data_IF_904955619301
#
_entry.id   IF_904955619301
#
_cell.length_a   1.000
_cell.length_b   1.000
_cell.length_c   1.000
_cell.angle_alpha   90.00
_cell.angle_beta   90.00
_cell.angle_gamma   90.00
#
_symmetry.space_group_name_H-M   'P 1'
#
loop_
_entity.id
_entity.type
_entity.pdbx_description
1 polymer ?
#
# COMPACT_ATOMS: atom_id res chain seq x y z
N UNK A 1 17.21 48.94 4.58
CA UNK A 1 17.07 48.69 5.94
C UNK A 1 17.94 47.57 5.27
N UNK A 2 19.25 47.21 6.29
CA UNK A 2 19.68 46.08 5.56
C UNK A 2 19.34 44.97 6.63
N UNK A 3 18.99 43.81 6.08
CA UNK A 3 18.87 42.47 6.84
C UNK A 3 19.61 41.58 7.44
N UNK A 4 20.36 41.66 8.79
CA UNK A 4 21.37 40.94 9.36
C UNK A 4 20.78 39.68 9.41
N UNK A 5 21.54 38.59 8.74
CA UNK A 5 20.83 37.33 8.72
C UNK A 5 21.57 36.74 10.38
N UNK A 6 21.97 37.33 11.53
CA UNK A 6 22.92 37.06 12.68
C UNK A 6 21.88 37.40 13.14
N UNK A 7 21.13 38.59 13.62
CA UNK A 7 19.71 38.66 14.03
C UNK A 7 18.50 37.71 14.03
N UNK A 8 18.79 37.23 12.54
CA UNK A 8 17.62 36.47 12.53
C UNK A 8 17.89 34.97 13.23
N UNK A 9 18.80 34.69 13.15
CA UNK A 9 19.48 33.56 13.59
C UNK A 9 19.23 33.60 15.49
N UNK A 10 19.96 34.22 16.00
CA UNK A 10 19.60 34.62 17.65
C UNK A 10 18.50 34.59 17.85
N UNK A 11 17.41 34.95 17.05
CA UNK A 11 15.90 35.36 17.62
C UNK A 11 15.34 33.87 17.37
N UNK A 12 15.68 33.52 16.43
CA UNK A 12 15.02 32.24 15.93
C UNK A 12 15.65 31.10 15.99
N UNK A 13 16.70 30.66 16.72
CA UNK A 13 17.48 29.52 17.25
C UNK A 13 16.54 28.10 17.36
N UNK A 14 15.39 28.32 18.31
CA UNK A 14 14.78 27.14 18.61
C UNK A 14 13.74 26.84 17.88
N UNK A 15 13.21 27.84 17.15
CA UNK A 15 12.56 27.38 15.68
C UNK A 15 13.74 26.30 14.69
N UNK A 16 14.91 27.02 14.57
CA UNK A 16 15.79 26.64 13.67
C UNK A 16 16.25 24.81 14.27
N UNK A 17 16.83 24.93 15.36
CA UNK A 17 16.91 23.62 16.02
C UNK A 17 15.58 22.91 15.83
N UNK A 18 14.57 23.31 16.16
CA UNK A 18 13.04 21.78 15.69
C UNK A 18 13.06 21.83 14.01
N UNK A 19 13.79 23.06 13.32
CA UNK A 19 13.61 22.61 11.53
C UNK A 19 14.22 21.46 11.35
N UNK A 20 15.62 22.03 12.08
CA UNK A 20 16.89 20.82 11.48
C UNK A 20 16.57 19.43 12.51
N UNK A 21 15.96 19.04 13.48
CA UNK A 21 15.67 18.10 14.19
C UNK A 21 14.08 17.40 13.52
N UNK A 22 13.35 18.06 12.87
CA UNK A 22 12.44 17.61 12.56
C UNK A 22 12.91 17.36 10.57
N UNK A 23 13.92 18.06 10.33
CA UNK A 23 14.21 17.58 9.16
C UNK A 23 15.17 16.41 8.95
N UNK A 24 15.92 15.99 10.21
CA UNK A 24 16.89 14.96 10.66
C UNK A 24 15.51 13.56 10.46
N UNK A 25 15.16 13.69 11.48
CA UNK A 25 13.65 12.60 11.71
C UNK A 25 13.03 12.58 10.54
N UNK A 26 12.76 13.47 10.41
CA UNK A 26 12.03 13.04 8.33
C UNK A 26 12.80 11.90 7.78
N UNK A 27 14.17 12.59 7.55
CA UNK A 27 15.08 11.65 6.63
C UNK A 27 15.67 10.45 7.22
N UNK A 28 15.59 10.01 8.52
CA UNK A 28 15.72 9.15 9.29
C UNK A 28 14.47 7.89 9.27
N UNK A 29 13.19 8.89 9.04
CA UNK A 29 11.63 7.79 9.24
C UNK A 29 12.12 6.71 8.48
N UNK A 30 12.49 6.56 6.67
CA UNK A 30 12.57 5.85 5.61
C UNK A 30 13.50 4.75 6.01
N UNK A 31 14.81 5.34 6.81
CA UNK A 31 15.36 4.30 8.09
C UNK A 31 15.15 3.75 8.99
N UNK A 32 13.91 4.23 9.65
CA UNK A 32 13.44 3.55 10.65
C UNK A 32 12.32 2.51 10.15
N UNK A 33 11.91 2.70 9.08
CA UNK A 33 11.11 1.75 8.01
C UNK A 33 11.86 0.40 7.90
N UNK A 34 13.57 0.92 7.55
CA UNK A 34 14.45 -0.36 6.67
C UNK A 34 14.56 -1.30 8.33
N UNK A 35 15.00 -0.79 9.35
CA UNK A 35 15.60 -0.94 10.35
C UNK A 35 14.32 -2.31 11.40
N UNK A 36 13.60 -1.63 11.38
CA UNK A 36 12.05 -2.39 12.04
C UNK A 36 11.77 -3.31 10.88
N UNK A 37 12.05 -3.28 9.85
CA UNK A 37 11.44 -4.45 9.02
C UNK A 37 12.65 -5.70 9.15
N UNK A 38 14.39 -4.73 8.87
CA UNK A 38 15.42 -5.78 9.06
C UNK A 38 15.02 -7.03 10.40
N UNK A 39 14.67 -6.21 11.62
CA UNK A 39 14.37 -7.05 12.97
C UNK A 39 13.18 -7.64 12.76
N UNK A 40 11.94 -7.40 11.76
CA UNK A 40 11.29 -8.30 11.49
C UNK A 40 10.93 -9.74 11.44
N UNK A 41 12.31 -9.45 9.88
CA UNK A 41 12.49 -10.63 9.33
C UNK A 41 13.28 -11.20 10.29
N UNK A 42 14.37 -10.88 10.90
CA UNK A 42 15.15 -11.58 11.95
C UNK A 42 14.88 -12.14 12.67
N UNK A 43 13.44 -11.56 13.37
CA UNK A 43 13.10 -12.59 14.27
C UNK A 43 11.93 -13.66 13.71
N UNK A 44 11.49 -13.49 12.38
CA UNK A 44 10.60 -14.45 11.81
C UNK A 44 11.76 -15.50 11.55
N UNK A 45 12.91 -15.12 11.32
CA UNK A 45 13.93 -16.08 10.78
C UNK A 45 14.30 -17.07 11.53
N UNK A 46 14.89 -17.05 12.66
CA UNK A 46 15.08 -17.25 14.06
C UNK A 46 13.75 -18.24 14.72
N UNK A 47 13.07 -18.07 14.47
CA UNK A 47 11.99 -18.55 14.66
C UNK A 47 11.69 -20.05 13.62
N UNK A 48 11.59 -19.47 12.35
CA UNK A 48 11.73 -20.13 11.71
C UNK A 48 13.09 -21.49 11.75
N UNK A 49 14.28 -21.06 11.89
CA UNK A 49 15.43 -22.04 12.19
C UNK A 49 15.18 -22.39 13.12
N UNK A 50 14.53 -22.29 13.88
CA UNK A 50 13.88 -23.43 15.53
C UNK A 50 13.13 -24.55 14.97
N UNK A 51 12.57 -24.35 14.16
CA UNK A 51 11.30 -25.44 13.58
C UNK A 51 12.43 -26.47 12.51
N UNK A 52 13.14 -25.60 11.61
CA UNK A 52 13.72 -26.50 10.94
C UNK A 52 14.71 -27.21 11.79
N UNK A 53 15.45 -26.75 12.30
CA UNK A 53 16.43 -27.60 13.24
C UNK A 53 15.43 -29.07 14.08
N UNK A 54 14.40 -28.80 14.13
CA UNK A 54 13.69 -29.86 14.68
C UNK A 54 13.45 -30.84 13.79
N UNK A 55 12.83 -30.49 12.13
CA UNK A 55 12.93 -31.93 11.63
C UNK A 55 14.16 -31.74 10.76
N UNK A 56 14.95 -31.23 10.81
CA UNK A 56 16.33 -31.91 9.97
C UNK A 56 17.86 -32.45 10.11
N UNK A 57 17.78 -32.25 11.61
CA UNK A 57 19.21 -32.27 12.31
C UNK A 57 20.24 -32.10 11.60
N UNK A 58 20.44 -30.77 11.09
CA UNK A 58 21.01 -30.25 10.04
C UNK A 58 22.10 -29.41 11.22
N UNK A 59 23.39 -29.15 10.90
CA UNK A 59 24.09 -27.91 11.89
C UNK A 59 23.52 -27.03 11.87
N UNK A 60 23.55 -25.99 12.71
CA UNK A 60 22.92 -24.74 12.50
C UNK A 60 23.57 -23.89 11.51
N UNK A 61 24.06 -23.73 11.08
CA UNK A 61 24.61 -23.16 9.87
C UNK A 61 24.03 -23.16 8.72
N UNK A 62 23.95 -24.70 7.96
CA UNK A 62 22.89 -24.86 7.32
C UNK A 62 21.82 -24.72 6.92
N UNK A 63 20.94 -24.77 8.65
CA UNK A 63 19.25 -24.77 9.03
C UNK A 63 19.41 -23.04 8.76
N UNK A 64 20.10 -22.18 8.92
CA UNK A 64 20.27 -20.82 8.67
C UNK A 64 20.11 -19.94 7.39
N UNK A 65 20.81 -20.86 6.85
CA UNK A 65 20.98 -20.51 5.07
C UNK A 65 20.09 -21.68 4.51
N UNK A 66 19.57 -22.50 5.08
CA UNK A 66 18.51 -22.94 4.21
C UNK A 66 17.26 -22.13 4.29
N UNK A 67 16.94 -21.64 6.03
CA UNK A 67 15.81 -20.90 6.20
C UNK A 67 15.59 -19.66 5.11
N UNK A 68 16.85 -18.47 5.23
CA UNK A 68 16.91 -17.59 4.19
C UNK A 68 16.76 -17.89 2.84
N UNK A 69 17.60 -19.08 2.25
CA UNK A 69 17.33 -19.52 1.03
C UNK A 69 15.29 -19.56 1.08
N UNK A 70 14.69 -20.31 1.40
CA UNK A 70 13.56 -20.62 1.55
C UNK A 70 12.31 -18.77 1.96
N UNK A 71 12.83 -18.38 2.59
CA UNK A 71 12.46 -16.91 2.73
C UNK A 71 12.48 -15.98 1.40
N UNK A 72 13.44 -16.29 0.69
CA UNK A 72 13.89 -15.53 -0.44
C UNK A 72 13.31 -16.41 -1.02
N UNK A 73 13.17 -17.66 -0.95
CA UNK A 73 12.39 -18.35 -2.56
C UNK A 73 11.48 -17.50 -2.71
N UNK A 74 10.32 -17.26 -1.32
CA UNK A 74 8.93 -17.41 -1.33
C UNK A 74 9.03 -15.86 -1.94
N UNK A 75 9.59 -15.06 -1.41
CA UNK A 75 9.78 -13.99 -1.76
C UNK A 75 9.89 -13.69 -3.43
N UNK A 76 10.31 -14.31 -3.77
CA UNK A 76 10.93 -14.36 -5.39
C UNK A 76 9.66 -14.76 -6.13
N UNK A 77 9.03 -16.25 -5.45
CA UNK A 77 8.21 -16.87 -6.25
C UNK A 77 6.50 -15.99 -5.96
N UNK A 78 6.25 -15.02 -5.08
CA UNK A 78 5.44 -14.33 -4.59
C UNK A 78 5.88 -13.32 -5.74
N UNK A 79 7.03 -12.62 -6.07
CA UNK A 79 6.72 -11.46 -7.00
C UNK A 79 6.76 -12.26 -8.51
N UNK A 80 6.99 -13.42 -8.78
CA UNK A 80 6.98 -13.77 -9.79
C UNK A 80 6.03 -14.19 -10.63
N UNK A 81 4.55 -14.37 -9.37
CA UNK A 81 3.74 -15.28 -9.71
C UNK A 81 2.69 -14.19 -9.45
N UNK A 82 2.73 -13.34 -8.33
CA UNK A 82 1.45 -12.88 -8.08
C UNK A 82 1.93 -11.10 -8.99
N UNK A 83 2.53 -10.29 -9.34
CA UNK A 83 2.86 -9.39 -10.14
C UNK A 83 2.15 -10.21 -11.48
N UNK A 84 2.82 -10.54 -12.12
CA UNK A 84 2.11 -10.74 -13.15
C UNK A 84 1.07 -11.30 -13.53
N UNK A 85 -0.05 -11.96 -12.53
CA UNK A 85 -1.15 -12.46 -12.47
C UNK A 85 -1.92 -11.17 -11.98
N UNK A 86 -1.52 -10.30 -11.48
CA UNK A 86 -2.53 -9.30 -11.24
C UNK A 86 -2.24 -8.26 -12.05
N UNK A 87 -1.05 -7.91 -13.25
CA UNK A 87 -1.10 -6.94 -14.68
C UNK A 87 -2.24 -8.33 -15.51
N UNK A 88 -2.11 -9.23 -15.42
CA UNK A 88 -2.69 -9.70 -16.58
C UNK A 88 -4.34 -9.43 -16.07
N UNK A 89 -4.52 -9.73 -14.87
CA UNK A 89 -5.88 -9.39 -14.73
C UNK A 89 -6.12 -8.72 -14.48
N UNK A 90 -5.37 -7.75 -14.66
CA UNK A 90 -5.88 -5.95 -15.11
C UNK A 90 -6.03 -5.59 -16.24
N UNK A 91 -5.38 -5.54 -16.86
CA UNK A 91 -5.17 -5.79 -18.14
C UNK A 91 -6.24 -6.04 -19.05
N UNK A 92 -6.44 -8.02 -18.94
CA UNK A 92 -7.61 -8.08 -18.67
C UNK A 92 -9.30 -7.93 -18.88
N UNK A 93 -9.06 -7.03 -17.42
CA UNK A 93 -10.56 -6.36 -16.72
C UNK A 93 -10.47 -4.97 -17.67
N UNK A 94 -9.29 -4.36 -17.97
CA UNK A 94 -9.08 -2.94 -18.87
C UNK A 94 -9.40 -3.28 -20.10
N UNK A 95 -9.45 -4.38 -20.53
CA UNK A 95 -9.79 -4.44 -22.01
C UNK A 95 -11.54 -4.94 -22.15
N UNK A 96 -11.76 -6.02 -21.03
CA UNK A 96 -13.33 -6.21 -20.91
C UNK A 96 -14.30 -4.64 -19.89
N UNK A 97 -13.85 -3.40 -20.01
CA UNK A 97 -14.51 -2.90 -19.41
C UNK A 97 -15.50 -2.61 -20.69
N UNK A 98 -15.17 -2.65 -21.69
CA UNK A 98 -17.01 -2.34 -22.81
C UNK A 98 -17.63 -3.31 -22.41
N UNK A 99 -17.24 -5.03 -22.04
CA UNK A 99 -18.35 -6.04 -21.46
C UNK A 99 -18.67 -5.43 -20.05
N UNK A 100 -18.17 -5.25 -19.45
CA UNK A 100 -18.81 -4.73 -18.21
C UNK A 100 -19.48 -3.59 -18.32
N UNK A 101 -19.26 -2.79 -19.09
CA UNK A 101 -20.51 -1.66 -19.54
C UNK A 101 -21.44 -1.96 -19.84
N UNK A 102 -21.92 -3.26 -20.91
CA UNK A 102 -22.80 -3.81 -21.34
C UNK A 102 -23.67 -4.55 -20.02
N UNK A 103 -22.81 -4.95 -19.07
CA UNK A 103 -23.36 -6.35 -18.08
C UNK A 103 -23.71 -5.04 -17.37
N UNK A 104 -23.44 -3.47 -17.06
CA UNK A 104 -24.08 -2.83 -16.11
C UNK A 104 -24.98 -2.34 -16.38
N UNK A 105 -25.12 -2.01 -17.65
CA UNK A 105 -26.59 -1.70 -18.40
C UNK A 105 -28.02 -2.52 -17.93
N UNK A 106 -27.26 -3.72 -18.43
CA UNK A 106 -28.41 -4.77 -18.06
C UNK A 106 -28.98 -4.75 -16.84
N UNK A 107 -27.42 -5.10 -15.87
CA UNK A 107 -27.99 -5.04 -14.35
C UNK A 107 -28.54 -4.00 -14.26
N UNK A 108 -28.50 -2.72 -14.40
CA UNK A 108 -28.75 -1.63 -14.18
C UNK A 108 -30.21 -1.48 -15.00
N UNK A 109 -30.62 -2.00 -16.10
CA UNK A 109 -32.29 -2.45 -16.28
C UNK A 109 -32.97 -3.34 -15.25
N UNK A 110 -32.20 -4.31 -15.28
CA UNK A 110 -33.10 -5.15 -14.40
C UNK A 110 -33.27 -4.88 -12.89
N UNK A 111 -32.66 -3.89 -12.08
CA UNK A 111 -32.62 -3.53 -10.99
C UNK A 111 -33.92 -1.69 -11.05
N UNK A 112 -33.91 -1.13 -12.39
CA UNK A 112 -34.48 -0.23 -12.23
C UNK A 112 -35.99 -0.49 -12.52
N UNK A 113 -36.06 -2.17 -13.13
CA UNK A 113 -37.62 -2.72 -13.50
C UNK A 113 -38.08 -3.06 -12.34
N UNK A 114 -37.26 -3.97 -11.22
CA UNK A 114 -37.39 -4.17 -9.95
C UNK A 114 -37.80 -2.58 -9.20
N UNK A 115 -37.34 -1.89 -9.00
CA UNK A 115 -37.06 -0.86 -8.24
C UNK A 115 -37.23 1.02 -8.61
N UNK A 116 -38.45 0.63 -9.40
CA UNK A 116 -38.61 2.27 -10.02
C UNK A 116 -38.42 3.42 -9.12
N UNK A 117 -38.68 3.16 -7.77
CA UNK A 117 -38.23 4.49 -6.94
C UNK A 117 -36.43 5.10 -6.64
N UNK A 118 -35.68 3.89 -6.87
CA UNK A 118 -34.27 4.55 -6.88
C UNK A 118 -33.88 5.51 -7.87
N UNK A 119 -34.68 5.41 -9.07
CA UNK A 119 -33.99 6.25 -10.06
C UNK A 119 -33.68 7.23 -10.06
N UNK A 120 -34.79 8.39 -9.23
CA UNK A 120 -34.18 9.41 -9.15
C UNK A 120 -33.48 9.84 -8.42
N UNK A 121 -33.07 9.37 -7.28
CA UNK A 121 -31.81 9.07 -6.57
C UNK A 121 -30.55 8.65 -7.22
N UNK A 122 -30.68 7.72 -7.86
CA UNK A 122 -29.55 7.24 -8.93
C UNK A 122 -29.13 8.74 -10.07
N UNK A 123 -29.43 8.62 -10.87
CA UNK A 123 -29.43 10.22 -11.78
C UNK A 123 -28.75 11.22 -10.57
N UNK A 124 -29.59 11.63 -9.74
CA UNK A 124 -28.96 12.60 -8.79
C UNK A 124 -27.07 12.72 -8.37
N UNK A 125 -27.00 10.82 -8.06
CA UNK A 125 -25.94 10.45 -7.89
C UNK A 125 -24.66 10.59 -9.29
N UNK A 126 -25.72 10.14 -10.31
CA UNK A 126 -24.88 10.08 -11.12
C UNK A 126 -24.11 11.38 -12.14
N UNK A 127 -25.65 12.48 -11.87
CA UNK A 127 -24.78 14.05 -12.30
C UNK A 127 -24.12 14.90 -11.21
N UNK A 128 -24.12 14.74 -10.16
CA UNK A 128 -23.20 14.94 -8.65
C UNK A 128 -21.89 14.24 -8.90
N UNK A 129 -21.46 12.78 -9.74
CA UNK A 129 -19.95 12.22 -10.01
C UNK A 129 -19.62 12.54 -11.10
N UNK A 130 -20.02 13.20 -11.93
CA UNK A 130 -19.98 13.48 -13.30
C UNK A 130 -19.24 15.03 -13.30
N UNK A 131 -18.02 15.46 -13.87
CA UNK A 131 -17.36 16.19 -13.71
C UNK A 131 -18.08 17.65 -14.48
N UNK A 132 -18.30 18.85 -14.19
CA UNK A 132 -19.10 20.05 -14.57
C UNK A 132 -18.65 20.12 -15.92
N UNK A 133 -17.32 19.70 -16.43
CA UNK A 133 -17.30 20.16 -18.07
C UNK A 133 -17.93 19.05 -18.87
N UNK A 134 -17.74 17.63 -18.23
CA UNK A 134 -18.36 16.85 -19.02
C UNK A 134 -19.99 16.84 -18.85
N UNK A 135 -20.16 17.09 -17.83
CA UNK A 135 -21.89 17.67 -18.06
C UNK A 135 -22.67 18.65 -18.60
N UNK A 136 -21.75 19.32 -19.05
CA UNK A 136 -22.22 20.77 -20.20
C UNK A 136 -22.28 19.78 -21.48
N UNK A 137 -20.96 18.98 -21.53
CA UNK A 137 -21.13 18.62 -22.98
C UNK A 137 -22.58 17.50 -23.32
N UNK A 138 -22.72 16.93 -21.84
CA UNK A 138 -23.45 15.92 -21.82
C UNK A 138 -25.27 16.58 -22.24
N UNK A 139 -25.21 18.02 -21.48
CA UNK A 139 -26.33 18.63 -21.52
C UNK A 139 -26.57 19.15 -23.13
N UNK A 140 -25.58 19.66 -23.47
CA UNK A 140 -25.74 19.82 -25.37
C UNK A 140 -26.40 18.66 -26.21
N UNK A 141 -25.80 17.38 -25.53
CA UNK A 141 -26.30 16.74 -26.31
C UNK A 141 -27.61 15.93 -26.59
N UNK A 142 -27.91 16.49 -25.07
CA UNK A 142 -29.41 15.56 -24.72
C UNK A 142 -30.53 16.83 -25.30
N UNK A 143 -29.75 18.23 -25.56
CA UNK A 143 -30.57 19.26 -25.94
C UNK A 143 -31.06 19.18 -27.37
N UNK A 144 -30.17 18.36 -28.45
CA UNK A 144 -30.50 17.91 -29.94
C UNK A 144 -30.90 16.73 -29.65
N UNK A 145 -31.18 16.04 -28.89
CA UNK A 145 -32.44 14.58 -28.88
C UNK A 145 -33.49 14.77 -28.37
N UNK A 146 -33.40 16.01 -27.50
CA UNK A 146 -34.87 16.40 -26.70
C UNK A 146 -35.67 17.24 -28.27
N UNK A 147 -34.77 18.03 -29.00
CA UNK A 147 -35.06 18.57 -30.13
C UNK A 147 -36.16 17.21 -31.44
N UNK A 148 -35.59 15.87 -31.58
CA UNK A 148 -35.80 15.17 -32.20
C UNK A 148 -36.73 14.47 -32.19
N UNK A 149 -37.30 14.74 -30.79
CA UNK A 149 -38.24 13.77 -29.91
C UNK A 149 -39.27 14.75 -29.64
N UNK A 150 -39.44 16.43 -30.32
CA UNK A 150 -40.51 17.01 -30.39
C UNK A 150 -40.80 17.58 -29.04
N UNK A 151 -39.66 17.30 -27.73
CA UNK A 151 -39.71 18.14 -26.56
C UNK A 151 -39.31 19.46 -26.41
N UNK A 152 -39.82 20.10 -25.98
CA UNK A 152 -39.37 21.91 -25.70
C UNK A 152 -38.52 21.49 -24.78
N UNK A 153 -37.15 22.28 -24.57
CA UNK A 153 -36.60 22.22 -23.33
C UNK A 153 -36.79 22.83 -22.14
N UNK A 154 -37.35 23.48 -22.24
CA UNK A 154 -38.34 23.90 -20.75
C UNK A 154 -39.33 22.78 -20.37
N UNK A 155 -39.74 22.29 -20.66
CA UNK A 155 -40.83 21.08 -20.24
C UNK A 155 -40.22 20.03 -19.33
N UNK A 156 -38.99 19.63 -20.39
CA UNK A 156 -38.24 18.72 -19.24
C UNK A 156 -37.67 19.01 -18.08
N UNK A 157 -37.56 20.20 -17.98
CA UNK A 157 -37.06 20.99 -16.08
C UNK A 157 -38.09 20.84 -15.46
N UNK A 158 -39.04 20.77 -16.19
CA UNK A 158 -40.28 21.23 -14.72
C UNK A 158 -41.48 19.71 -14.83
N UNK A 159 -41.72 19.08 -13.85
CA UNK A 159 -42.73 18.11 -13.65
C UNK A 159 -43.74 19.07 -13.98
N UNK A 160 -44.91 18.80 -15.33
CA UNK A 160 -45.78 19.68 -14.88
C UNK A 160 -47.28 19.61 -14.29
N UNK A 161 -47.96 20.14 -13.74
CA UNK A 161 -48.55 20.19 -12.84
C UNK A 161 -50.42 19.66 -13.33
N UNK A 162 -50.35 18.49 -12.67
CA UNK A 162 -51.76 17.42 -12.69
C UNK A 162 -52.98 17.59 -14.22
N UNK A 163 -52.45 17.66 -15.44
CA UNK A 163 -52.80 17.71 -16.35
C UNK A 163 -53.09 16.28 -17.20
N UNK A 164 -54.01 15.94 -17.49
CA UNK A 164 -53.79 14.87 -17.49
C UNK A 164 -53.12 14.17 -18.53
N UNK A 165 -52.26 13.41 -18.41
CA UNK A 165 -51.20 12.87 -19.08
C UNK A 165 -51.47 12.21 -20.53
N UNK A 166 -51.32 12.63 -21.30
CA UNK A 166 -51.03 12.70 -23.16
C UNK A 166 -50.01 10.97 -23.36
N UNK A 167 -51.02 9.95 -23.74
CA UNK A 167 -50.03 8.70 -23.62
C UNK A 167 -48.43 8.84 -24.19
N UNK A 168 -48.26 9.72 -25.86
CA UNK A 168 -47.28 10.16 -26.46
C UNK A 168 -46.50 11.01 -26.04
N UNK A 169 -46.90 11.70 -24.95
CA UNK A 169 -46.16 12.42 -24.37
C UNK A 169 -44.80 11.58 -23.43
N UNK A 170 -45.93 10.71 -22.89
CA UNK A 170 -44.55 10.01 -21.65
C UNK A 170 -44.14 8.73 -22.42
N UNK A 171 -44.28 8.68 -23.01
CA UNK A 171 -43.08 7.47 -24.04
C UNK A 171 -41.86 8.36 -24.43
N UNK A 172 -42.12 9.60 -25.20
CA UNK A 172 -41.08 10.60 -25.48
C UNK A 172 -40.01 11.15 -24.44
N UNK A 173 -41.06 10.86 -23.20
CA UNK A 173 -39.72 11.52 -22.07
C UNK A 173 -39.27 10.49 -21.07
N UNK A 174 -39.89 8.94 -21.48
CA UNK A 174 -39.29 8.05 -21.18
C UNK A 174 -38.20 7.57 -21.53
N UNK A 175 -37.82 8.11 -22.84
CA UNK A 175 -36.42 7.95 -23.90
C UNK A 175 -35.83 8.81 -23.70
N UNK A 176 -36.22 9.91 -23.47
CA UNK A 176 -35.09 10.99 -23.06
C UNK A 176 -34.22 10.79 -21.75
N UNK A 177 -35.21 10.20 -20.84
CA UNK A 177 -34.74 9.73 -20.05
C UNK A 177 -33.32 8.45 -19.78
N UNK A 178 -33.47 7.77 -20.65
CA UNK A 178 -33.19 6.73 -20.85
C UNK A 178 -31.72 7.07 -21.75
N UNK A 179 -31.67 8.18 -22.55
CA UNK A 179 -30.68 8.69 -23.00
C UNK A 179 -29.90 9.09 -22.41
N UNK A 180 -30.59 10.05 -21.44
CA UNK A 180 -29.44 10.56 -20.10
C UNK A 180 -28.87 9.94 -19.68
N UNK A 181 -28.96 8.78 -18.98
CA UNK A 181 -28.65 7.90 -18.34
C UNK A 181 -27.52 7.00 -18.91
N UNK A 182 -27.87 6.67 -20.27
CA UNK A 182 -26.63 5.78 -21.09
C UNK A 182 -25.47 7.13 -21.05
N UNK A 183 -25.82 8.22 -21.40
CA UNK A 183 -24.69 9.36 -21.49
C UNK A 183 -23.45 9.64 -20.33
N UNK A 184 -24.54 9.36 -19.19
CA UNK A 184 -23.88 10.53 -17.80
C UNK A 184 -22.80 9.00 -17.60
N UNK A 185 -23.77 7.64 -17.94
CA UNK A 185 -22.69 5.90 -17.58
C UNK A 185 -21.74 6.11 -18.38
N UNK A 186 -21.11 6.13 -19.75
CA UNK A 186 -20.68 6.01 -20.82
C UNK A 186 -19.52 7.19 -20.46
N UNK A 187 -19.84 8.72 -19.99
CA UNK A 187 -18.95 9.66 -19.72
C UNK A 187 -17.82 9.37 -18.28
N UNK A 188 -18.92 8.49 -17.41
CA UNK A 188 -18.34 8.34 -16.25
C UNK A 188 -17.04 6.85 -16.32
N UNK A 189 -17.36 5.65 -17.29
CA UNK A 189 -16.73 4.54 -17.20
C UNK A 189 -15.51 5.28 -18.02
N UNK A 190 -15.49 6.29 -18.90
CA UNK A 190 -14.48 6.60 -19.72
C UNK A 190 -13.10 7.19 -19.05
N UNK A 191 -13.91 8.12 -18.18
CA UNK A 191 -13.07 9.33 -17.25
C UNK A 191 -12.74 8.44 -16.40
N UNK A 192 -13.42 6.94 -15.92
CA UNK A 192 -12.73 6.17 -14.51
C UNK A 192 -11.61 4.95 -15.53
N UNK A 193 -11.85 4.90 -16.45
CA UNK A 193 -10.65 4.22 -17.42
C UNK A 193 -9.47 5.43 -18.19
N UNK A 194 -9.90 6.38 -17.94
CA UNK A 194 -8.33 6.96 -18.46
C UNK A 194 -7.95 7.68 -16.83
N UNK A 195 -8.91 7.52 -15.88
CA UNK A 195 -7.44 7.19 -14.62
C UNK A 195 -7.11 6.29 -14.06
N UNK A 196 -7.45 5.00 -14.63
CA UNK A 196 -6.90 3.80 -13.79
C UNK A 196 -5.59 3.61 -14.92
N UNK A 197 -5.79 3.92 -16.26
CA UNK A 197 -4.55 3.85 -17.10
C UNK A 197 -3.55 4.52 -16.47
N UNK A 198 -3.55 5.93 -15.65
CA UNK A 198 -2.46 6.69 -15.50
C UNK A 198 -2.25 5.76 -13.62
N UNK A 199 -3.12 5.49 -13.04
CA UNK A 199 -2.75 5.00 -11.70
C UNK A 199 -1.88 3.59 -12.04
N UNK A 200 -2.01 2.79 -12.88
CA UNK A 200 -1.44 1.20 -13.17
C UNK A 200 -0.11 1.05 -13.24
N UNK A 201 0.44 2.17 -14.53
CA UNK A 201 1.77 2.14 -14.44
C UNK A 201 2.69 2.65 -12.59
N UNK A 202 1.95 3.41 -11.97
CA UNK A 202 2.61 3.94 -10.89
C UNK A 202 2.67 2.92 -9.71
N UNK A 203 1.46 2.20 -10.13
CA UNK A 203 1.08 1.36 -8.79
C UNK A 203 1.94 0.21 -8.77
N UNK A 204 2.53 -0.25 -10.51
CA UNK A 204 3.38 -1.39 -10.76
C UNK A 204 4.97 -1.03 -10.33
N UNK A 205 5.23 0.44 -10.57
CA UNK A 205 6.86 0.72 -10.42
C UNK A 205 6.46 0.86 -8.56
N UNK A 206 5.64 1.12 -8.08
CA UNK A 206 5.74 1.27 -6.48
C UNK A 206 5.66 -0.15 -5.84
N UNK A 207 5.17 -0.97 -6.38
CA UNK A 207 5.17 -2.83 -6.20
C UNK A 207 6.47 -3.27 -6.61
N UNK A 208 7.61 -2.82 -7.42
CA UNK A 208 8.74 -3.17 -7.25
C UNK A 208 9.99 -2.28 -6.65
N UNK A 209 9.65 -1.13 -6.26
CA UNK A 209 10.45 -0.39 -5.52
C UNK A 209 10.25 -1.35 -3.99
N UNK A 210 9.13 -1.18 -3.06
CA UNK A 210 8.60 -1.64 -2.35
C UNK A 210 9.32 -3.61 -2.62
N UNK A 211 9.18 -4.40 -3.03
CA UNK A 211 9.55 -5.39 -3.57
C UNK A 211 11.57 -4.91 -3.16
N UNK A 212 12.19 -4.32 -4.03
CA UNK A 212 13.68 -4.05 -4.17
C UNK A 212 14.40 -3.58 -2.65
N UNK A 213 12.96 -3.06 -1.56
CA UNK A 213 13.10 -3.15 -0.50
C UNK A 213 13.52 -3.89 0.80
N UNK A 214 12.78 -4.50 0.65
CA UNK A 214 11.97 -5.57 1.46
C UNK A 214 13.19 -6.91 0.81
N UNK A 215 13.86 -6.97 -0.80
CA UNK A 215 15.01 -7.63 -0.96
C UNK A 215 16.02 -7.58 -0.25
N UNK A 216 16.42 -6.06 -0.05
CA UNK A 216 17.66 -5.25 0.33
C UNK A 216 17.31 -5.72 1.92
N UNK A 217 16.34 -5.39 2.41
CA UNK A 217 16.19 -5.44 4.21
C UNK A 217 16.30 -7.37 4.71
N UNK A 218 16.03 -8.11 3.61
CA UNK A 218 16.11 -9.59 4.03
C UNK A 218 17.59 -9.58 4.08
N UNK A 219 18.87 -9.06 2.78
CA UNK A 219 19.99 -9.58 2.76
C UNK A 219 20.92 -8.62 3.58
N UNK A 220 20.31 -7.59 4.14
CA UNK A 220 20.89 -7.22 5.16
C UNK A 220 20.28 -7.99 6.21
N UNK A 221 19.37 -8.28 6.54
CA UNK A 221 18.77 -9.07 7.80
C UNK A 221 20.03 -10.61 8.29
N UNK A 222 20.12 -11.12 6.79
CA UNK A 222 21.00 -11.99 6.61
C UNK A 222 22.56 -11.77 7.29
N UNK A 223 23.35 -11.04 6.49
CA UNK A 223 24.60 -10.36 6.96
C UNK A 223 24.93 -10.17 8.05
N UNK A 224 23.86 -9.44 9.07
CA UNK A 224 23.93 -8.80 10.34
C UNK A 224 23.90 -10.57 11.39
N UNK A 225 23.17 -11.35 11.02
CA UNK A 225 22.78 -12.28 11.39
C UNK A 225 24.20 -13.13 11.03
N UNK A 226 24.56 -13.52 9.99
CA UNK A 226 25.77 -14.23 10.10
C UNK A 226 27.52 -14.07 10.22
N UNK A 227 26.91 -11.78 10.56
CA UNK A 227 28.05 -11.40 11.05
C UNK A 227 28.28 -11.36 12.65
N UNK A 228 26.90 -11.17 13.60
CA UNK A 228 26.66 -11.76 15.52
C UNK A 228 27.36 -13.19 15.30
N UNK A 229 27.93 -13.92 14.48
CA UNK A 229 28.65 -15.23 14.93
C UNK A 229 29.69 -15.17 14.41
N UNK A 230 30.25 -14.29 13.81
CA UNK A 230 31.68 -14.02 13.78
C UNK A 230 32.10 -13.19 15.29
N UNK A 231 31.17 -12.30 15.36
CA UNK A 231 31.73 -11.32 16.59
C UNK A 231 31.63 -12.53 18.09
N UNK A 232 30.33 -13.28 18.31
CA UNK A 232 30.49 -14.22 19.09
C UNK A 232 31.70 -14.92 19.41
N UNK A 233 32.06 -15.13 18.27
CA UNK A 233 33.15 -16.43 18.15
C UNK A 233 34.26 -15.78 18.35
N UNK A 234 34.81 -14.34 18.22
CA UNK A 234 35.61 -13.25 18.69
C UNK A 234 35.82 -13.06 20.18
N UNK A 235 34.94 -12.45 20.83
CA UNK A 235 34.30 -12.42 22.08
C UNK A 235 34.87 -13.68 22.59
N UNK A 236 34.39 -14.97 22.86
CA UNK A 236 34.34 -16.18 23.16
C UNK A 236 36.26 -16.12 23.14
N UNK A 237 36.67 -16.38 22.03
CA UNK A 237 37.99 -16.10 21.72
C UNK A 237 39.00 -15.20 22.86
N UNK A 238 38.64 -13.91 22.35
CA UNK A 238 39.06 -13.16 23.64
C UNK A 238 38.99 -13.05 25.25
N UNK A 239 37.78 -13.31 25.35
CA UNK A 239 37.72 -13.90 26.54
C UNK A 239 38.65 -15.28 27.41
N UNK A 240 38.25 -15.81 26.45
CA UNK A 240 39.39 -17.57 27.00
C UNK A 240 40.98 -17.10 27.03
N UNK A 241 41.60 -16.06 25.72
CA UNK A 241 42.61 -15.52 26.12
C UNK A 241 42.70 -14.80 26.99
N UNK A 242 42.04 -13.64 27.10
CA UNK A 242 41.97 -12.63 28.48
C UNK A 242 41.74 -13.04 29.94
N UNK A 243 41.11 -14.43 30.35
CA UNK A 243 41.43 -14.82 31.40
C UNK A 243 42.77 -15.61 31.50
N UNK A 244 43.64 -15.86 30.59
CA UNK A 244 44.77 -16.87 30.49
C UNK A 244 46.06 -15.82 30.93
N UNK A 245 45.54 -14.75 30.84
CA UNK A 245 46.58 -13.58 31.15
C UNK A 245 46.11 -13.02 32.52
N UNK A 246 45.05 -13.07 33.06
CA UNK A 246 44.35 -12.45 33.91
C UNK A 246 44.62 -13.24 35.52
N UNK A 247 44.47 -14.74 35.09
CA UNK A 247 45.20 -15.50 35.86
C UNK A 247 46.81 -16.02 36.70
N UNK A 248 47.72 -14.70 36.19
CA UNK A 248 48.87 -14.99 36.72
C UNK A 248 48.69 -13.76 37.89
N UNK A 249 47.90 -13.37 38.55
CA UNK A 249 48.32 -12.34 39.43
C UNK A 249 47.61 -13.12 40.66
N UNK A 250 47.78 -13.54 41.44
CA UNK A 250 46.94 -14.79 43.03
C UNK A 250 46.16 -13.50 43.51
N UNK A 251 44.86 -13.95 43.84
CA UNK A 251 43.81 -12.84 44.52
C UNK A 251 43.94 -13.08 46.17
N UNK A 252 44.66 -12.47 47.06
CA UNK A 252 44.03 -12.41 48.18
C UNK A 252 43.33 -11.03 48.56
N UNK A 253 41.83 -11.11 48.79
CA UNK A 253 41.09 -9.81 49.45
C UNK A 253 39.90 -9.37 48.25
N UNK A 254 39.09 -10.26 47.29
CA UNK A 254 38.04 -9.79 46.56
C UNK A 254 36.92 -10.45 47.21
N UNK A 255 36.42 -11.45 48.02
CA UNK A 255 35.17 -12.39 47.96
C UNK A 255 33.98 -11.96 48.00
N UNK A 256 33.59 -10.63 48.91
CA UNK A 256 32.32 -10.36 49.28
C UNK A 256 31.35 -9.49 48.25
N UNK A 257 32.05 -9.08 47.19
CA UNK A 257 30.66 -7.87 46.41
C UNK A 257 29.97 -8.42 45.16
N UNK A 258 30.25 -10.24 44.70
CA UNK A 258 30.09 -10.21 43.26
C UNK A 258 29.30 -11.23 43.18
N UNK A 259 27.80 -11.56 44.01
CA UNK A 259 27.03 -12.23 43.95
C UNK A 259 25.73 -12.17 42.89
N UNK A 260 25.69 -10.68 43.14
CA UNK A 260 24.04 -10.49 42.15
C UNK A 260 24.11 -9.85 40.96
N UNK A 261 25.19 -9.88 40.10
CA UNK A 261 24.62 -9.11 38.60
C UNK A 261 25.02 -10.14 37.65
N UNK A 262 25.13 -11.81 37.62
CA UNK A 262 25.70 -12.59 36.56
C UNK A 262 24.44 -13.56 35.99
N UNK A 263 23.58 -13.28 36.64
CA UNK A 263 22.15 -13.98 36.28
C UNK A 263 21.83 -13.73 35.27
N UNK A 264 21.56 -12.81 34.39
CA UNK A 264 21.21 -11.75 33.15
C UNK A 264 22.09 -12.03 31.81
N UNK A 265 23.18 -12.58 31.97
CA UNK A 265 23.86 -13.03 30.43
C UNK A 265 24.30 -14.20 30.46
N UNK A 266 23.73 -15.62 31.47
CA UNK A 266 23.88 -16.63 31.20
C UNK A 266 23.67 -17.15 29.57
N UNK A 267 24.54 -17.02 28.65
CA UNK A 267 24.69 -17.72 27.35
C UNK A 267 24.32 -19.28 27.99
N UNK A 268 23.12 -19.98 27.99
CA UNK A 268 22.81 -21.46 28.06
C UNK A 268 23.76 -22.01 26.91
N UNK A 269 24.76 -23.15 27.12
CA UNK A 269 25.11 -23.64 25.99
C UNK A 269 23.46 -24.90 25.43
N UNK A 270 23.32 -24.55 24.39
CA UNK A 270 22.75 -25.92 23.43
C UNK A 270 23.03 -26.81 23.50
N UNK A 271 22.93 -27.97 24.57
CA UNK A 271 22.86 -29.11 24.89
C UNK A 271 22.48 -29.79 23.05
N UNK A 272 23.42 -30.75 22.22
CA UNK A 272 22.95 -31.52 21.53
C UNK A 272 22.01 -32.25 21.45
#
# INVERSE_FOLDING_TARGET
>A
MAFSLDRFYTVNRRALIWLILVGVLWLLRDFFALVFMTFVIAFTALSAVRLMQRHTKLPYTLSLIGVYLALLLVLATFVSLVVPNVIRETNRFAGNIGELQQTLLDLKANFLEQYPGWRRPFVGYLRSAVDETTLNLIDGQLEVEARKLGLNGFEVRRPKDKSEPDPGHNSALQQYQTVEEQLLLESLLSEMRGRFGEYIPRFINLLYRTTATLLLALLLSFLILVDWRRLCRLVQICALLGCRIFMKKPPSRWCDLHTLSVELFRCRPLSP
#
